data_IF_037231266233
#
_entry.id   IF_037231266233
#
_cell.length_a   1.000
_cell.length_b   1.000
_cell.length_c   1.000
_cell.angle_alpha   90.00
_cell.angle_beta   90.00
_cell.angle_gamma   90.00
#
_symmetry.space_group_name_H-M   'P 1'
#
loop_
_entity.id
_entity.type
_entity.pdbx_description
1 polymer ?
#
# COMPACT_ATOMS: atom_id res chain seq x y z
N UNK A 1 14.67 -24.67 23.87
CA UNK A 1 13.96 -26.31 23.14
C UNK A 1 12.25 -25.82 22.56
N UNK A 2 11.66 -25.69 23.47
CA UNK A 2 10.13 -25.23 22.82
C UNK A 2 10.27 -24.10 21.92
N UNK A 3 10.62 -22.79 23.02
CA UNK A 3 11.25 -21.91 22.27
C UNK A 3 11.40 -22.02 20.86
N UNK A 4 12.52 -22.00 20.45
CA UNK A 4 13.02 -22.60 19.13
C UNK A 4 12.15 -23.16 18.31
N UNK A 5 11.45 -24.28 18.81
CA UNK A 5 10.32 -25.21 17.52
C UNK A 5 9.16 -24.36 17.73
N UNK A 6 8.50 -23.68 18.27
CA UNK A 6 7.71 -22.32 17.96
C UNK A 6 8.18 -21.21 17.37
N UNK A 7 9.11 -20.66 17.15
CA UNK A 7 9.59 -19.74 15.88
C UNK A 7 9.74 -20.72 14.71
N UNK A 8 10.09 -21.54 14.84
CA UNK A 8 10.47 -22.18 13.51
C UNK A 8 9.12 -22.97 12.87
N UNK A 9 8.12 -22.83 14.04
CA UNK A 9 6.68 -23.40 13.31
C UNK A 9 6.33 -22.33 12.66
N UNK A 10 6.40 -20.83 12.76
CA UNK A 10 5.48 -19.80 12.25
C UNK A 10 5.65 -19.99 10.69
N UNK A 11 4.38 -19.40 10.56
CA UNK A 11 4.58 -19.37 8.71
C UNK A 11 5.22 -18.60 8.28
N UNK A 12 5.76 -18.35 7.02
CA UNK A 12 6.39 -17.43 6.28
C UNK A 12 5.98 -16.11 5.53
N UNK A 13 4.90 -16.00 6.36
CA UNK A 13 3.76 -14.99 5.99
C UNK A 13 4.09 -14.22 7.08
N UNK A 14 4.00 -12.93 5.99
CA UNK A 14 4.12 -11.19 7.09
C UNK A 14 3.07 -11.45 8.04
N UNK A 15 2.30 -11.73 7.69
CA UNK A 15 0.54 -11.55 8.65
C UNK A 15 0.30 -13.30 9.02
N UNK A 16 0.31 -13.01 10.31
CA UNK A 16 -0.47 -14.39 10.91
C UNK A 16 -2.09 -14.35 10.56
N UNK A 17 -2.37 -15.36 10.06
CA UNK A 17 -3.96 -15.42 9.97
C UNK A 17 -3.87 -16.47 11.48
N UNK A 18 -4.66 -16.47 12.65
CA UNK A 18 -5.11 -17.08 13.11
C UNK A 18 -6.02 -17.79 13.15
N UNK A 19 -5.62 -19.14 12.91
CA UNK A 19 -6.39 -20.41 12.74
C UNK A 19 -6.11 -21.75 13.87
N UNK A 20 -7.00 -22.33 13.99
CA UNK A 20 -6.93 -23.47 14.58
C UNK A 20 -5.39 -24.75 14.56
N UNK A 21 -5.53 -24.79 12.67
CA UNK A 21 -4.54 -25.66 12.34
C UNK A 21 -3.04 -25.00 12.00
N UNK A 22 -2.70 -23.66 12.49
CA UNK A 22 -1.52 -22.84 12.09
C UNK A 22 -0.68 -22.57 13.39
N UNK A 23 0.21 -22.62 13.35
CA UNK A 23 1.32 -21.69 14.85
C UNK A 23 0.36 -19.92 14.39
N UNK A 24 0.68 -19.80 15.77
CA UNK A 24 1.04 -20.25 17.23
C UNK A 24 0.20 -20.82 18.00
N UNK A 25 -1.31 -20.78 17.30
CA UNK A 25 -2.53 -21.66 18.05
C UNK A 25 -2.15 -22.73 17.91
N UNK A 26 -2.27 -23.58 16.94
CA UNK A 26 -2.11 -25.29 17.10
C UNK A 26 -0.97 -25.66 18.34
N UNK A 27 -0.02 -24.80 18.05
CA UNK A 27 1.15 -25.33 18.81
C UNK A 27 0.92 -24.97 20.82
N UNK A 28 0.48 -24.08 20.64
CA UNK A 28 -0.41 -23.48 21.90
C UNK A 28 -1.51 -24.29 22.51
N UNK A 29 -2.05 -25.50 22.06
CA UNK A 29 -3.49 -26.38 22.01
C UNK A 29 -2.62 -28.19 22.17
N UNK A 30 -1.15 -28.03 21.94
CA UNK A 30 -0.83 -29.53 22.02
C UNK A 30 -0.84 -30.10 23.48
N UNK A 31 -0.33 -29.39 24.65
CA UNK A 31 -0.89 -29.95 25.97
C UNK A 31 -0.48 -28.45 26.93
N UNK A 32 -0.49 -28.97 27.82
CA UNK A 32 -0.38 -27.78 29.38
C UNK A 32 1.06 -27.28 28.89
N UNK A 33 1.97 -27.57 29.28
CA UNK A 33 3.12 -26.51 29.19
C UNK A 33 3.37 -25.93 28.09
N UNK A 34 2.99 -26.70 26.76
CA UNK A 34 3.07 -25.87 25.44
C UNK A 34 2.46 -25.15 25.70
N UNK A 35 1.10 -24.45 25.81
CA UNK A 35 0.41 -23.50 25.96
C UNK A 35 1.27 -22.23 27.28
N UNK A 36 1.89 -23.01 28.27
CA UNK A 36 2.39 -21.71 29.06
C UNK A 36 3.42 -21.05 28.52
N UNK A 37 4.34 -22.25 28.19
CA UNK A 37 5.45 -21.64 27.20
C UNK A 37 5.15 -20.82 25.88
N UNK A 38 4.20 -20.72 24.99
CA UNK A 38 3.76 -20.42 24.07
C UNK A 38 3.30 -18.69 24.46
N UNK A 39 2.41 -18.57 25.55
CA UNK A 39 1.89 -17.61 25.96
C UNK A 39 2.96 -16.79 26.42
N UNK A 40 4.08 -16.86 27.07
CA UNK A 40 5.20 -16.40 27.57
C UNK A 40 6.17 -15.88 26.22
N UNK A 41 5.68 -16.27 25.13
CA UNK A 41 7.32 -15.78 23.83
C UNK A 41 6.54 -14.80 23.55
N UNK A 42 6.57 -13.39 23.12
CA UNK A 42 5.70 -12.45 22.74
C UNK A 42 6.04 -12.33 21.06
N UNK A 43 7.08 -12.88 20.30
CA UNK A 43 7.61 -12.67 19.15
C UNK A 43 6.71 -13.74 18.33
N UNK A 44 5.73 -14.81 18.79
CA UNK A 44 5.12 -15.64 17.98
C UNK A 44 3.37 -14.69 17.80
N UNK A 45 3.30 -13.76 19.11
CA UNK A 45 1.81 -12.79 18.58
C UNK A 45 2.43 -11.61 18.03
N UNK A 46 3.85 -11.72 17.76
CA UNK A 46 4.20 -9.77 17.04
C UNK A 46 3.38 -9.97 15.46
N UNK A 47 2.73 -10.56 14.63
CA UNK A 47 1.94 -10.92 13.98
C UNK A 47 0.58 -11.04 14.07
N UNK A 48 -0.23 -10.52 12.63
CA UNK A 48 -1.57 -10.57 13.26
C UNK A 48 -2.50 -9.95 11.97
N UNK A 49 -2.93 -11.21 11.14
CA UNK A 49 -4.09 -10.70 10.41
C UNK A 49 -5.48 -11.19 10.70
N UNK A 50 -6.56 -10.43 10.86
CA UNK A 50 -7.99 -10.65 11.01
C UNK A 50 -8.83 -10.16 9.78
N UNK A 51 -9.28 -10.87 9.68
CA UNK A 51 -10.84 -10.89 8.08
C UNK A 51 -12.04 -10.84 9.27
N UNK A 52 -12.57 -9.55 9.45
CA UNK A 52 -13.54 -9.43 10.26
C UNK A 52 -14.66 -10.37 9.08
N UNK A 53 -15.46 -11.16 9.37
CA UNK A 53 -16.33 -11.59 8.10
C UNK A 53 -18.00 -11.84 8.85
N UNK A 54 -17.88 -11.71 9.99
CA UNK A 54 -18.95 -12.15 10.50
C UNK A 54 -19.69 -11.38 11.70
N UNK A 55 -20.56 -11.20 12.22
CA UNK A 55 -20.55 -10.41 13.36
C UNK A 55 -20.87 -10.53 14.65
N UNK A 56 -21.02 -11.90 14.55
CA UNK A 56 -21.67 -12.70 16.08
C UNK A 56 -20.22 -12.96 16.75
N UNK A 57 -19.00 -12.47 16.12
CA UNK A 57 -17.60 -12.91 16.44
C UNK A 57 -17.31 -11.83 17.43
N UNK A 58 -16.52 -11.74 18.24
CA UNK A 58 -16.23 -10.49 18.94
C UNK A 58 -14.35 -10.33 18.48
N UNK A 59 -14.30 -9.56 17.29
CA UNK A 59 -12.99 -9.31 17.18
C UNK A 59 -12.20 -8.39 17.61
N UNK A 60 -12.55 -7.54 18.35
CA UNK A 60 -11.93 -6.93 19.24
C UNK A 60 -11.32 -7.31 20.26
N UNK A 61 -12.40 -8.02 21.22
CA UNK A 61 -11.42 -9.10 22.55
C UNK A 61 -10.50 -9.90 21.98
N UNK A 62 -10.68 -10.54 20.73
CA UNK A 62 -9.62 -11.33 19.88
C UNK A 62 -8.43 -10.63 20.05
N UNK A 63 -8.66 -9.65 19.02
CA UNK A 63 -7.58 -8.57 18.69
C UNK A 63 -6.97 -7.93 20.16
N UNK A 64 -7.44 -7.64 21.08
CA UNK A 64 -7.00 -7.07 22.22
C UNK A 64 -6.27 -8.57 23.10
N UNK A 65 -6.91 -9.61 22.83
CA UNK A 65 -5.70 -10.97 23.52
C UNK A 65 -4.74 -10.98 22.97
N UNK A 66 -4.97 -10.89 21.43
CA UNK A 66 -3.57 -11.51 20.68
C UNK A 66 -2.26 -10.34 20.99
N UNK A 67 -3.22 -8.88 21.01
CA UNK A 67 -2.33 -7.88 21.16
C UNK A 67 -1.23 -7.14 22.61
N UNK A 68 -1.98 -8.06 23.82
CA UNK A 68 -1.71 -7.84 25.06
C UNK A 68 -0.71 -9.56 25.28
N UNK A 69 -0.51 -10.10 24.33
CA UNK A 69 0.42 -11.44 24.41
C UNK A 69 1.83 -11.09 23.56
N UNK A 70 1.75 -10.12 22.66
CA UNK A 70 2.86 -10.06 21.94
C UNK A 70 3.68 -8.48 22.95
N UNK A 71 3.38 -8.48 24.00
CA UNK A 71 4.17 -7.68 24.98
C UNK A 71 5.34 -6.84 24.86
N UNK A 72 5.47 -4.85 24.31
CA UNK A 72 6.95 -4.79 23.66
C UNK A 72 7.16 -4.72 22.47
N UNK A 73 7.09 -6.42 21.59
CA UNK A 73 7.19 -7.05 20.59
C UNK A 73 6.91 -5.54 19.54
N UNK A 74 7.68 -5.45 18.49
CA UNK A 74 7.24 -4.63 16.79
C UNK A 74 5.95 -5.41 16.81
N UNK A 75 4.83 -4.93 16.33
CA UNK A 75 3.48 -5.19 15.25
C UNK A 75 3.48 -5.27 14.26
N UNK A 76 2.76 -6.24 13.43
CA UNK A 76 2.90 -6.45 12.44
C UNK A 76 1.05 -6.49 11.92
N UNK A 77 0.11 -5.58 11.62
CA UNK A 77 -0.92 -6.38 11.87
C UNK A 77 -1.80 -5.42 10.50
N UNK A 78 -2.82 -6.86 10.04
CA UNK A 78 -3.18 -6.78 8.61
C UNK A 78 -4.77 -6.51 9.46
N UNK A 79 -5.67 -5.42 9.24
CA UNK A 79 -6.92 -5.78 9.51
C UNK A 79 -7.63 -5.57 7.89
N UNK A 80 -8.86 -6.50 7.73
CA UNK A 80 -10.01 -6.16 6.23
C UNK A 80 -11.03 -6.66 7.10
N UNK A 81 -11.68 -5.15 7.09
CA UNK A 81 -13.21 -5.25 7.53
C UNK A 81 -14.41 -6.09 5.79
N UNK A 82 -15.35 -6.37 5.79
CA UNK A 82 -15.86 -6.59 4.75
C UNK A 82 -17.08 -5.97 4.85
N UNK A 83 -17.59 -5.97 3.88
CA UNK A 83 -18.96 -4.82 3.66
C UNK A 83 -20.20 -4.81 4.22
N UNK A 84 -20.06 -6.45 4.54
CA UNK A 84 -21.23 -6.55 5.45
C UNK A 84 -21.59 -7.03 6.93
N UNK A 85 -20.00 -6.61 7.43
CA UNK A 85 -19.75 -6.73 8.57
C UNK A 85 -20.58 -4.98 9.70
N UNK A 86 -20.97 -5.01 10.95
CA UNK A 86 -20.95 -3.91 11.54
C UNK A 86 -19.97 -3.09 11.57
N UNK A 87 -19.87 -1.76 10.99
CA UNK A 87 -19.37 -0.86 11.74
C UNK A 87 -19.19 -0.59 12.85
N UNK A 88 -19.89 -0.47 13.81
CA UNK A 88 -19.47 -0.31 15.13
C UNK A 88 -18.26 -1.68 15.37
N UNK A 89 -18.56 -2.81 15.08
CA UNK A 89 -17.68 -3.98 15.26
C UNK A 89 -15.78 -3.50 14.31
N UNK A 90 -16.24 -3.14 13.35
CA UNK A 90 -14.66 -2.61 12.56
C UNK A 90 -14.49 -1.39 13.38
N UNK A 91 -15.02 -0.18 13.79
CA UNK A 91 -14.39 0.46 14.52
C UNK A 91 -13.85 0.31 15.81
N UNK A 92 -14.50 -0.79 16.43
CA UNK A 92 -14.01 -0.99 17.80
C UNK A 92 -12.73 -2.04 17.38
N UNK A 93 -12.17 -3.04 16.69
CA UNK A 93 -11.04 -3.12 16.34
C UNK A 93 -9.83 -2.16 16.09
N UNK A 94 -10.27 -1.07 14.72
CA UNK A 94 -9.50 -0.14 14.80
C UNK A 94 -9.30 0.90 16.11
N UNK A 95 -10.41 0.87 16.97
CA UNK A 95 -9.91 1.80 18.18
C UNK A 95 -8.79 0.93 19.03
N UNK A 96 -8.83 -0.22 18.65
CA UNK A 96 -7.81 -1.14 20.08
C UNK A 96 -6.50 -0.98 19.62
N UNK A 97 -6.37 -1.02 18.21
CA UNK A 97 -4.84 -0.77 17.62
C UNK A 97 -4.00 0.44 17.54
N UNK A 98 -5.68 1.95 18.42
CA UNK A 98 -5.59 2.96 17.87
C UNK A 98 -4.83 3.32 19.27
N UNK A 99 -4.77 2.60 20.33
CA UNK A 99 -4.51 2.71 21.52
C UNK A 99 -2.43 3.17 21.89
N UNK A 100 -2.47 4.11 22.69
CA UNK A 100 -0.92 4.96 22.39
C UNK A 100 0.13 3.96 22.63
N UNK A 101 0.12 2.60 23.69
CA UNK A 101 0.52 1.47 23.99
C UNK A 101 1.26 0.82 22.71
N UNK A 102 -0.02 0.63 21.99
CA UNK A 102 0.36 -0.44 20.66
C UNK A 102 0.80 0.85 19.52
N UNK A 103 0.27 1.91 19.24
CA UNK A 103 0.66 2.88 18.38
C UNK A 103 2.24 2.90 18.53
N UNK A 104 2.83 3.27 19.72
CA UNK A 104 4.29 3.20 20.02
C UNK A 104 5.40 1.97 19.16
N UNK A 105 4.31 0.69 19.18
CA UNK A 105 5.10 -0.68 18.74
C UNK A 105 4.47 -1.40 17.47
N UNK A 106 3.82 -0.37 17.10
CA UNK A 106 3.24 -0.61 15.38
C UNK A 106 3.96 -0.50 14.33
N UNK A 107 4.56 -1.47 13.52
CA UNK A 107 5.82 -1.10 12.63
C UNK A 107 4.81 -0.93 11.40
N UNK A 108 3.96 -1.63 11.00
CA UNK A 108 3.42 -2.01 9.63
C UNK A 108 2.03 -2.37 9.87
N UNK A 109 1.04 -1.45 9.36
CA UNK A 109 -0.85 -1.49 9.57
C UNK A 109 -1.14 -1.40 8.33
N UNK A 110 -1.38 -2.79 7.78
CA UNK A 110 -2.78 -2.82 6.59
C UNK A 110 -3.94 -2.85 7.73
N UNK A 111 -4.76 -1.86 6.56
CA UNK A 111 -6.55 -1.27 7.09
C UNK A 111 -7.12 -1.70 5.76
N UNK A 112 -7.48 -2.57 5.45
CA UNK A 112 -9.03 -2.09 4.44
C UNK A 112 -10.77 -2.26 5.14
N UNK A 113 -11.73 -1.14 4.40
CA UNK A 113 -12.78 -1.27 4.99
C UNK A 113 -13.44 -0.07 4.23
N UNK A 114 -14.76 0.05 4.58
CA UNK A 114 -15.85 0.95 4.51
C UNK A 114 -15.05 2.57 5.15
N UNK A 115 -15.47 3.50 4.40
CA UNK A 115 -14.77 4.79 5.08
C UNK A 115 -15.14 5.05 6.82
N UNK A 116 -16.03 5.06 6.88
CA UNK A 116 -16.74 5.19 8.39
C UNK A 116 -16.09 4.36 9.20
N UNK A 117 -15.84 3.19 8.67
CA UNK A 117 -14.85 2.09 9.92
C UNK A 117 -13.50 2.66 10.39
N UNK A 118 -13.00 3.45 9.38
CA UNK A 118 -11.23 4.07 9.20
C UNK A 118 -11.18 5.29 9.96
N UNK A 119 -11.98 6.10 10.24
CA UNK A 119 -12.19 7.21 10.97
C UNK A 119 -11.27 6.80 12.28
N UNK A 120 -10.81 5.65 13.04
CA UNK A 120 -9.88 6.25 14.26
C UNK A 120 -8.79 5.97 13.66
N UNK A 121 -8.43 6.40 12.44
CA UNK A 121 -7.07 6.26 12.20
C UNK A 121 -6.65 7.40 12.14
N UNK A 122 -7.26 8.69 12.42
CA UNK A 122 -7.18 9.82 12.42
C UNK A 122 -5.96 10.02 13.32
N UNK A 123 -6.26 9.08 14.49
CA UNK A 123 -5.90 9.12 15.68
C UNK A 123 -4.00 8.84 15.50
N UNK A 124 -3.80 8.44 14.04
CA UNK A 124 -2.65 8.16 13.69
C UNK A 124 -1.75 9.69 13.98
N UNK A 125 -0.80 9.79 14.83
CA UNK A 125 0.00 11.37 14.93
C UNK A 125 1.71 11.02 15.47
N UNK A 126 2.18 11.44 16.14
CA UNK A 126 3.90 11.50 16.57
C UNK A 126 3.74 9.96 17.26
N UNK A 127 2.36 10.18 18.14
CA UNK A 127 2.90 8.35 18.88
C UNK A 127 2.88 7.12 17.88
N UNK A 128 2.79 7.35 16.78
CA UNK A 128 3.06 6.17 15.78
C UNK A 128 4.58 5.85 15.71
N UNK A 129 5.46 6.01 16.40
CA UNK A 129 6.61 6.30 16.29
C UNK A 129 7.81 5.17 15.86
N UNK A 130 7.17 4.09 15.49
CA UNK A 130 7.99 3.12 15.15
C UNK A 130 6.93 2.59 14.17
N UNK A 131 5.97 3.49 13.26
CA UNK A 131 5.01 2.60 12.31
C UNK A 131 6.28 3.37 10.89
N UNK A 132 6.52 2.16 10.24
CA UNK A 132 7.03 2.30 9.23
C UNK A 132 6.41 1.78 7.50
N UNK A 133 5.36 1.47 7.81
CA UNK A 133 4.44 0.85 6.55
C UNK A 133 3.03 1.17 7.56
N UNK A 134 2.37 2.21 6.37
CA UNK A 134 0.83 2.34 6.39
C UNK A 134 0.25 1.95 5.34
N UNK A 135 -0.89 0.78 5.38
CA UNK A 135 -1.67 0.57 3.99
C UNK A 135 -3.05 0.55 4.01
N UNK A 136 -3.86 1.27 3.66
CA UNK A 136 -5.13 2.27 3.90
C UNK A 136 -5.67 1.82 2.73
N UNK A 137 -6.73 0.51 2.51
CA UNK A 137 -7.54 0.75 1.42
C UNK A 137 -8.79 1.30 1.84
N UNK A 138 -9.60 1.49 1.21
CA UNK A 138 -11.22 1.22 1.21
C UNK A 138 -12.19 1.21 -0.52
N UNK A 139 -13.14 0.93 0.05
CA UNK A 139 -14.10 0.02 -0.92
C UNK A 139 -15.17 0.92 -1.36
N UNK A 140 -15.33 1.91 -0.64
CA UNK A 140 -17.11 2.54 -0.59
C UNK A 140 -17.21 3.18 -1.90
N UNK A 141 -18.54 2.77 -2.53
CA UNK A 141 -18.98 3.60 -3.59
C UNK A 141 -19.53 4.46 -3.39
N UNK A 142 -20.02 5.02 -1.94
CA UNK A 142 -21.59 5.79 -2.41
C UNK A 142 -21.67 6.86 -1.17
N UNK A 143 -20.91 7.63 -1.12
CA UNK A 143 -21.07 8.90 0.40
C UNK A 143 -19.58 10.07 -0.45
N UNK A 144 -20.76 11.51 -0.99
CA UNK A 144 -20.14 12.58 -1.54
C UNK A 144 -19.56 13.14 -0.15
N UNK A 145 -19.95 12.70 1.51
CA UNK A 145 -20.07 14.01 2.66
C UNK A 145 -18.54 12.52 3.46
N UNK A 146 -18.25 11.44 3.12
CA UNK A 146 -17.31 11.08 3.87
C UNK A 146 -15.53 10.97 3.95
N UNK A 147 -14.91 11.52 4.65
CA UNK A 147 -13.48 12.21 4.60
C UNK A 147 -12.84 11.41 5.48
N UNK A 148 -11.66 11.21 4.94
CA UNK A 148 -10.57 10.64 6.29
C UNK A 148 -9.56 11.70 6.66
N UNK A 149 -8.91 12.26 7.46
CA UNK A 149 -7.68 13.07 7.42
C UNK A 149 -6.46 12.26 8.12
N UNK A 150 -5.94 11.52 7.42
CA UNK A 150 -4.75 11.19 7.57
C UNK A 150 -3.59 12.10 8.10
N UNK A 151 -3.89 13.83 7.94
CA UNK A 151 -2.87 14.58 8.17
C UNK A 151 -1.95 14.58 9.80
N UNK A 152 -2.53 13.74 10.71
CA UNK A 152 -1.52 13.35 11.81
C UNK A 152 -0.58 12.61 11.20
N UNK A 153 -1.02 11.86 10.38
CA UNK A 153 -0.45 10.45 10.24
C UNK A 153 1.19 10.83 9.49
N UNK A 154 0.82 12.33 8.90
CA UNK A 154 2.37 12.73 8.20
C UNK A 154 3.69 13.42 9.60
N UNK A 155 2.98 13.03 11.00
CA UNK A 155 4.19 13.27 11.83
C UNK A 155 4.77 11.86 12.23
N UNK A 156 4.70 10.63 11.96
CA UNK A 156 4.78 9.82 11.86
C UNK A 156 6.65 9.40 11.69
N UNK A 157 7.41 10.17 12.53
CA UNK A 157 9.06 10.08 12.17
C UNK A 157 9.68 9.09 11.21
N UNK A 158 9.23 7.84 10.86
CA UNK A 158 10.06 6.70 10.97
C UNK A 158 9.54 5.77 9.43
N UNK A 159 7.84 6.75 9.40
CA UNK A 159 7.17 5.88 8.01
C UNK A 159 7.69 6.46 6.68
N UNK A 160 8.11 5.33 6.22
CA UNK A 160 9.12 5.16 5.08
C UNK A 160 8.11 4.65 3.71
N UNK A 161 6.97 3.90 4.15
CA UNK A 161 6.51 3.41 2.76
C UNK A 161 5.14 3.97 3.24
N UNK A 162 3.98 4.26 2.27
CA UNK A 162 2.55 4.46 2.21
C UNK A 162 1.42 4.33 0.93
N UNK A 163 2.12 2.92 0.95
CA UNK A 163 0.41 2.54 0.29
C UNK A 163 -0.85 2.72 0.64
N UNK A 164 -1.69 3.78 -0.43
CA UNK A 164 -3.18 4.01 -0.70
C UNK A 164 -3.70 3.63 -1.26
N UNK A 165 -4.41 2.76 -1.09
CA UNK A 165 -5.61 2.14 -2.40
C UNK A 165 -6.84 2.12 -2.35
N UNK A 166 -7.44 3.71 -2.95
CA UNK A 166 -8.68 3.93 -2.80
C UNK A 166 -9.14 3.71 -4.36
N UNK A 167 -10.15 2.34 -4.23
CA UNK A 167 -11.01 1.55 -5.44
C UNK A 167 -11.93 2.76 -6.04
N UNK A 168 -13.09 3.50 -4.95
CA UNK A 168 -13.74 4.46 -5.87
C UNK A 168 -14.17 5.39 -5.08
N UNK A 169 -13.68 6.28 -4.20
CA UNK A 169 -14.04 7.40 -3.61
C UNK A 169 -13.24 8.46 -3.91
N UNK A 170 -14.19 9.83 -4.17
CA UNK A 170 -13.64 11.55 -4.87
C UNK A 170 -13.25 12.00 -3.53
N UNK A 171 -13.65 11.38 -2.25
CA UNK A 171 -13.86 12.41 -0.92
C UNK A 171 -12.40 12.12 0.02
N UNK A 172 -11.04 11.68 -0.11
CA UNK A 172 -10.23 11.44 0.55
C UNK A 172 -8.91 12.93 0.13
N UNK A 173 -9.23 13.81 1.01
CA UNK A 173 -8.56 14.20 1.78
C UNK A 173 -6.82 13.92 2.38
N UNK A 174 -6.00 13.70 1.21
CA UNK A 174 -4.76 13.34 1.50
C UNK A 174 -3.85 14.23 1.57
N UNK A 175 -2.97 13.98 3.17
CA UNK A 175 -1.93 14.80 2.90
C UNK A 175 -0.28 14.60 2.77
N UNK A 176 -0.36 14.56 1.75
CA UNK A 176 0.54 14.53 0.63
C UNK A 176 1.71 15.08 1.37
N UNK A 177 1.24 16.11 1.29
CA UNK A 177 2.13 17.25 1.77
C UNK A 177 2.97 17.28 2.91
N UNK A 178 2.74 16.70 3.79
CA UNK A 178 2.89 16.13 4.78
C UNK A 178 4.04 14.96 4.77
N UNK A 179 3.15 14.20 4.46
CA UNK A 179 3.90 13.15 4.15
C UNK A 179 5.30 12.93 3.49
N UNK A 180 5.43 13.28 2.37
CA UNK A 180 6.43 14.18 1.43
C UNK A 180 7.12 14.58 1.72
N UNK A 181 6.62 15.77 2.76
CA UNK A 181 7.29 16.58 3.79
C UNK A 181 8.87 15.16 4.43
N UNK A 182 8.15 14.08 4.78
CA UNK A 182 8.83 13.39 5.80
C UNK A 182 9.97 12.58 4.80
N UNK A 183 10.84 11.60 5.43
CA UNK A 183 11.50 10.61 5.10
C UNK A 183 11.02 9.67 4.18
N UNK A 184 9.62 9.92 3.40
CA UNK A 184 9.40 8.76 2.67
C UNK A 184 9.74 8.40 1.14
N UNK A 185 10.26 7.35 1.26
CA UNK A 185 11.27 6.78 -0.29
C UNK A 185 10.40 6.15 -1.03
N UNK A 186 9.26 5.94 -0.05
CA UNK A 186 8.34 4.49 -0.96
C UNK A 186 6.72 5.18 -1.59
N UNK A 187 6.36 5.75 -2.25
CA UNK A 187 5.11 6.19 -2.87
C UNK A 187 4.13 4.83 -2.81
N UNK A 188 3.29 4.59 -2.58
CA UNK A 188 2.15 4.21 -3.55
C UNK A 188 0.59 4.46 -3.62
N UNK A 189 0.52 4.77 -4.49
CA UNK A 189 -0.97 5.38 -4.52
C UNK A 189 -1.82 4.98 -5.71
N UNK A 190 -2.88 4.73 -5.74
CA UNK A 190 -3.71 4.10 -5.83
C UNK A 190 -5.11 5.00 -5.89
N UNK A 191 -5.83 5.18 -6.73
CA UNK A 191 -7.11 6.32 -6.78
C UNK A 191 -6.92 7.18 -7.46
N UNK A 192 -8.30 8.10 -7.79
CA UNK A 192 -8.95 9.82 -8.42
C UNK A 192 -7.67 10.64 -7.96
N UNK A 193 -6.42 10.60 -8.66
CA UNK A 193 -5.59 11.89 -8.65
C UNK A 193 -6.67 13.32 -9.58
N UNK A 194 -6.75 14.14 -8.49
CA UNK A 194 -6.76 15.68 -8.70
C UNK A 194 -5.94 16.13 -8.88
N UNK A 195 -5.90 17.56 -9.64
CA UNK A 195 -4.85 18.05 -10.00
C UNK A 195 -3.63 18.59 -8.75
N UNK A 196 -4.27 18.68 -7.79
CA UNK A 196 -3.68 19.11 -6.19
C UNK A 196 -2.84 18.40 -6.10
N UNK A 197 -2.95 16.63 -6.32
CA UNK A 197 -2.18 15.59 -5.86
C UNK A 197 -0.89 15.99 -6.71
N UNK A 198 -1.35 15.93 -8.09
CA UNK A 198 0.42 15.62 -8.68
C UNK A 198 0.96 16.97 -8.65
N UNK A 199 0.38 17.91 -8.42
CA UNK A 199 0.92 19.38 -7.62
C UNK A 199 1.75 19.29 -6.56
N UNK A 200 1.19 18.30 -5.52
CA UNK A 200 2.23 17.75 -4.22
C UNK A 200 2.77 16.88 -4.57
N UNK A 201 2.82 15.77 -5.52
CA UNK A 201 4.12 14.74 -5.74
C UNK A 201 5.35 15.61 -6.26
N UNK A 202 5.09 16.77 -7.18
CA UNK A 202 5.94 17.33 -7.63
C UNK A 202 6.67 18.38 -6.70
N UNK A 203 6.36 18.80 -5.80
CA UNK A 203 6.97 19.96 -4.76
C UNK A 203 7.41 19.42 -4.07
N UNK A 204 7.10 18.33 -3.20
CA UNK A 204 7.33 17.27 -2.46
C UNK A 204 7.66 15.85 -2.39
N UNK A 205 7.47 15.11 -3.58
CA UNK A 205 7.86 14.24 -4.07
C UNK A 205 9.54 14.16 -4.06
N UNK A 206 10.28 15.10 -3.97
CA UNK A 206 11.89 15.32 -4.11
C UNK A 206 12.87 14.08 -3.51
N UNK A 207 12.12 13.41 -2.31
CA UNK A 207 12.60 11.91 -2.00
C UNK A 207 12.85 11.02 -2.32
N UNK A 208 11.52 11.01 -3.16
CA UNK A 208 10.79 9.64 -3.55
C UNK A 208 11.90 8.99 -4.73
N UNK A 209 12.16 7.61 -4.08
CA UNK A 209 13.26 6.58 -5.01
C UNK A 209 12.20 5.92 -5.86
N UNK A 210 10.94 5.28 -5.42
CA UNK A 210 10.06 4.61 -5.52
C UNK A 210 9.20 5.21 -5.83
N UNK A 211 8.19 4.68 -6.77
CA UNK A 211 6.82 5.23 -6.89
C UNK A 211 5.77 4.64 -7.73
N UNK A 212 4.49 3.59 -7.35
CA UNK A 212 3.66 3.53 -7.44
C UNK A 212 2.48 4.03 -7.76
N UNK A 213 1.61 4.22 -9.21
CA UNK A 213 0.55 5.26 -9.28
C UNK A 213 -0.52 4.68 -10.04
N UNK A 214 -1.67 4.62 -9.45
CA UNK A 214 -2.92 4.14 -10.40
C UNK A 214 -4.04 4.67 -10.44
N UNK A 215 -4.07 5.24 -11.85
CA UNK A 215 -4.92 6.47 -11.97
C UNK A 215 -6.06 6.08 -12.54
N UNK A 216 -7.18 6.72 -12.22
CA UNK A 216 -8.67 6.75 -12.94
C UNK A 216 -8.82 7.49 -14.46
N UNK A 217 -9.31 6.95 -15.40
CA UNK A 217 -9.35 7.73 -16.51
C UNK A 217 -9.72 8.93 -16.77
N UNK A 218 -10.14 9.62 -15.18
CA UNK A 218 -10.69 11.09 -15.41
C UNK A 218 -9.83 11.81 -14.51
N UNK A 219 -8.23 11.60 -14.41
CA UNK A 219 -7.36 12.25 -14.08
C UNK A 219 -7.02 13.20 -14.82
N UNK A 220 -6.72 14.27 -14.66
CA UNK A 220 -6.71 15.60 -15.44
C UNK A 220 -4.43 15.82 -14.81
N UNK A 221 -3.85 14.99 -16.33
CA UNK A 221 -2.43 14.71 -16.11
C UNK A 221 -1.82 16.37 -15.85
N UNK A 222 -1.74 17.39 -15.05
CA UNK A 222 -0.51 18.10 -15.00
C UNK A 222 1.06 17.89 -15.26
N UNK A 223 1.69 19.07 -15.39
CA UNK A 223 3.53 18.38 -15.74
C UNK A 223 3.74 17.90 -14.31
N UNK A 224 4.06 16.53 -13.91
CA UNK A 224 5.16 16.08 -13.20
C UNK A 224 6.09 15.73 -12.97
N UNK A 225 7.37 16.39 -12.20
CA UNK A 225 8.66 16.08 -12.10
C UNK A 225 8.73 15.13 -10.93
N UNK A 226 9.59 13.88 -11.22
CA UNK A 226 9.87 13.30 -10.17
C UNK A 226 11.38 12.76 -10.20
N UNK A 227 12.00 13.73 -9.46
CA UNK A 227 13.04 14.22 -9.72
C UNK A 227 14.68 12.91 -9.31
N UNK A 228 13.85 12.32 -8.41
CA UNK A 228 14.96 11.07 -7.69
C UNK A 228 14.24 9.59 -7.79
N UNK A 229 13.13 9.60 -8.34
CA UNK A 229 12.26 8.28 -8.62
C UNK A 229 13.06 7.54 -9.13
N UNK A 230 13.99 6.32 -9.32
CA UNK A 230 14.35 5.41 -9.74
C UNK A 230 13.61 4.10 -10.57
N UNK A 231 12.35 3.73 -9.46
CA UNK A 231 11.14 2.66 -9.99
C UNK A 231 10.12 3.44 -10.13
N UNK A 232 9.21 3.48 -11.08
CA UNK A 232 7.82 4.11 -11.61
C UNK A 232 6.94 2.86 -11.60
N UNK A 233 5.84 2.25 -11.63
CA UNK A 233 4.82 1.80 -11.54
C UNK A 233 3.78 2.43 -11.74
N UNK A 234 2.91 2.04 -12.97
CA UNK A 234 1.75 2.94 -13.52
C UNK A 234 0.90 2.01 -14.05
N UNK A 235 -0.39 2.07 -13.14
CA UNK A 235 -1.70 1.47 -13.73
C UNK A 235 -2.34 2.54 -14.48
N UNK A 236 -3.16 2.32 -15.58
CA UNK A 236 -3.81 3.92 -16.06
C UNK A 236 -4.49 3.51 -17.21
N UNK A 237 -5.55 3.95 -17.44
CA UNK A 237 -6.46 3.49 -18.80
C UNK A 237 -6.01 4.61 -20.19
N UNK A 238 -4.93 5.71 -19.61
CA UNK A 238 -4.16 7.12 -20.27
C UNK A 238 -3.12 7.02 -20.15
N UNK A 239 -2.59 5.93 -20.29
CA UNK A 239 -0.78 6.19 -19.90
C UNK A 239 -0.23 6.64 -20.94
N UNK A 240 -0.38 6.95 -22.15
CA UNK A 240 0.75 7.90 -23.50
C UNK A 240 0.23 9.16 -22.60
N UNK A 241 -0.70 9.35 -22.01
CA UNK A 241 -1.17 11.51 -21.77
C UNK A 241 -0.50 11.38 -20.12
N UNK A 242 -0.48 10.61 -19.47
CA UNK A 242 0.41 10.29 -18.01
C UNK A 242 1.90 10.39 -18.41
N UNK A 243 2.61 9.73 -19.72
CA UNK A 243 3.83 9.49 -20.00
C UNK A 243 4.57 10.95 -20.76
N UNK A 244 3.49 12.19 -21.27
CA UNK A 244 3.83 12.77 -21.56
C UNK A 244 3.80 14.00 -20.73
N UNK A 245 2.75 14.18 -19.81
CA UNK A 245 3.23 15.00 -18.57
C UNK A 245 4.56 14.78 -17.68
N UNK A 246 5.31 13.62 -17.54
CA UNK A 246 6.13 13.07 -16.51
C UNK A 246 7.46 13.46 -16.92
N UNK A 247 8.30 13.90 -16.29
CA UNK A 247 9.95 14.62 -16.26
C UNK A 247 10.12 13.68 -14.69
N UNK A 248 11.09 12.43 -15.50
CA UNK A 248 11.74 11.67 -14.07
C UNK A 248 13.12 11.18 -14.55
N UNK A 249 14.32 12.14 -14.28
CA UNK A 249 15.66 12.02 -14.76
C UNK A 249 16.45 10.67 -14.49
N UNK A 250 15.96 10.52 -13.12
CA UNK A 250 16.50 9.42 -12.52
C UNK A 250 16.20 7.64 -12.94
N UNK A 251 15.21 7.77 -13.43
CA UNK A 251 14.06 6.35 -13.66
C UNK A 251 15.04 5.46 -14.44
N UNK A 252 15.14 4.34 -13.93
CA UNK A 252 15.69 2.83 -14.19
C UNK A 252 14.61 1.88 -14.59
N UNK A 253 13.72 2.04 -13.80
CA UNK A 253 12.63 0.65 -14.21
C UNK A 253 11.65 1.72 -14.48
N UNK A 254 10.89 1.22 -15.45
CA UNK A 254 9.56 1.68 -15.73
C UNK A 254 8.29 0.60 -15.80
N UNK A 255 7.42 0.27 -15.02
CA UNK A 255 6.27 -0.69 -15.25
C UNK A 255 5.22 -0.09 -15.01
N UNK A 256 4.10 -0.72 -16.39
CA UNK A 256 3.19 0.06 -17.14
C UNK A 256 2.00 -1.56 -16.81
N UNK A 257 1.18 -1.31 -16.48
CA UNK A 257 0.03 -2.46 -16.65
C UNK A 257 -1.46 -1.66 -17.24
N UNK A 258 -2.42 -2.26 -17.57
CA UNK A 258 -3.56 -2.33 -17.91
C UNK A 258 -4.46 -2.34 -16.89
N UNK A 259 -5.36 -1.44 -16.72
CA UNK A 259 -6.81 -1.83 -15.28
C UNK A 259 -8.12 -2.58 -16.76
N UNK A 260 -8.25 -3.33 -15.56
CA UNK A 260 -9.33 -4.57 -16.21
C UNK A 260 -10.36 -4.02 -17.14
N UNK A 261 -10.49 -2.88 -17.27
CA UNK A 261 -11.80 -2.38 -18.28
C UNK A 261 -11.14 -1.75 -19.91
N UNK A 262 -11.70 -2.58 -20.74
CA UNK A 262 -12.60 -2.24 -21.91
C UNK A 262 -10.69 -2.02 -22.39
N UNK A 263 -10.79 -2.66 -24.11
CA UNK A 263 -9.41 -2.55 -24.93
C UNK A 263 -10.42 -1.46 -25.68
N UNK A 264 -9.94 0.22 -25.87
CA UNK A 264 -10.62 0.99 -26.69
C UNK A 264 -9.07 1.57 -27.45
N UNK A 265 -8.80 1.56 -29.17
CA UNK A 265 -7.52 2.12 -29.65
C UNK A 265 -7.48 3.67 -28.97
N UNK A 266 -6.19 3.77 -28.94
CA UNK A 266 -5.33 5.32 -29.85
C UNK A 266 -3.96 5.25 -29.36
N UNK A 267 -3.43 4.46 -29.86
CA UNK A 267 -2.12 4.07 -29.60
C UNK A 267 -1.30 5.33 -29.98
N UNK A 268 -1.23 6.41 -29.21
CA UNK A 268 -0.22 7.27 -29.87
C UNK A 268 1.22 7.27 -29.69
N UNK A 269 1.51 7.51 -30.58
CA UNK A 269 3.10 6.52 -31.28
C UNK A 269 4.48 6.47 -31.06
N UNK A 270 4.48 7.91 -29.90
CA UNK A 270 5.69 7.96 -29.32
C UNK A 270 5.92 8.48 -27.54
N UNK A 271 4.58 8.58 -27.07
CA UNK A 271 4.45 9.44 -25.87
C UNK A 271 5.79 8.68 -24.68
N UNK A 272 6.31 7.40 -24.82
CA UNK A 272 7.29 6.80 -24.02
C UNK A 272 8.40 7.45 -24.58
N UNK A 273 8.62 7.70 -25.49
CA UNK A 273 10.20 7.95 -26.36
C UNK A 273 10.06 9.61 -26.01
N UNK A 274 8.65 10.24 -25.91
CA UNK A 274 8.95 11.70 -25.67
C UNK A 274 9.50 12.05 -24.17
N UNK A 275 8.46 11.07 -23.22
CA UNK A 275 8.81 11.19 -22.02
C UNK A 275 10.82 10.62 -21.53
N UNK A 276 11.06 9.69 -22.42
CA UNK A 276 12.93 9.67 -22.21
C UNK A 276 13.68 11.00 -22.55
N UNK A 277 13.00 11.56 -23.85
CA UNK A 277 13.60 12.40 -24.43
C UNK A 277 13.90 13.53 -23.84
N UNK A 278 12.56 13.78 -22.95
CA UNK A 278 12.61 15.09 -22.15
C UNK A 278 13.04 14.79 -21.04
N UNK A 279 12.90 13.40 -20.03
CA UNK A 279 13.64 13.31 -18.99
C UNK A 279 15.40 13.37 -18.95
N UNK A 280 15.86 12.51 -20.01
CA UNK A 280 16.92 12.23 -20.20
C UNK A 280 17.44 10.79 -19.12
N UNK A 281 16.62 9.71 -18.47
CA UNK A 281 16.64 9.40 -17.77
C UNK A 281 17.22 7.82 -18.55
N UNK A 282 18.09 7.09 -18.05
CA UNK A 282 18.96 6.24 -18.08
C UNK A 282 17.86 4.63 -17.82
N UNK A 283 16.99 4.61 -18.57
CA UNK A 283 15.89 3.52 -18.21
C UNK A 283 16.54 1.97 -19.05
N UNK A 284 16.52 1.06 -17.72
CA UNK A 284 17.32 0.13 -17.97
C UNK A 284 16.25 -1.29 -18.47
N UNK A 285 15.07 -0.97 -17.65
CA UNK A 285 14.39 -2.34 -17.33
C UNK A 285 12.37 -1.43 -18.09
N UNK A 286 11.95 -2.10 -18.66
CA UNK A 286 10.70 -1.52 -19.12
C UNK A 286 9.86 -3.29 -19.27
N UNK A 287 8.86 -2.80 -17.68
CA UNK A 287 7.81 -4.45 -18.00
C UNK A 287 6.68 -3.87 -18.21
N UNK A 288 5.60 -4.61 -19.13
CA UNK A 288 4.22 -4.00 -19.82
C UNK A 288 3.63 -4.90 -19.80
N UNK A 289 2.28 -4.75 -20.20
CA UNK A 289 1.54 -6.09 -20.52
C UNK A 289 1.31 -5.47 -21.82
N UNK A 290 0.72 -6.76 -22.71
CA UNK A 290 1.12 -6.90 -24.09
C UNK A 290 -0.47 -5.66 -24.58
N UNK A 291 0.21 -4.83 -25.66
CA UNK A 291 -0.70 -3.85 -26.17
C UNK A 291 -0.86 -2.61 -25.72
N UNK A 292 0.49 -2.05 -24.25
CA UNK A 292 0.29 -1.23 -23.80
C UNK A 292 0.90 0.28 -24.45
N UNK A 293 1.80 -0.25 -25.48
CA UNK A 293 2.62 0.58 -26.18
C UNK A 293 2.42 0.13 -27.99
N UNK A 294 2.71 1.06 -28.57
CA UNK A 294 3.12 0.60 -30.34
C UNK A 294 4.84 0.13 -30.29
N UNK A 295 4.92 -0.66 -31.06
CA UNK A 295 5.96 -1.67 -31.80
C UNK A 295 6.70 -0.32 -31.78
N UNK A 296 6.51 0.87 -32.72
CA UNK A 296 7.30 2.35 -32.86
C UNK A 296 7.38 2.57 -31.77
N UNK A 297 6.98 2.80 -30.84
CA UNK A 297 7.37 3.24 -29.74
C UNK A 297 8.57 2.76 -28.95
N UNK A 298 8.68 1.65 -28.81
CA UNK A 298 8.81 0.24 -28.43
C UNK A 298 10.56 0.42 -28.97
N UNK A 299 10.54 0.54 -30.15
CA UNK A 299 11.54 0.28 -30.98
C UNK A 299 12.78 1.81 -30.74
N UNK A 300 12.08 3.12 -30.94
CA UNK A 300 12.35 4.44 -30.84
C UNK A 300 12.82 4.11 -29.36
N UNK A 301 12.28 4.00 -28.01
CA UNK A 301 12.96 4.21 -26.94
C UNK A 301 14.08 3.04 -26.60
N UNK A 302 14.53 1.85 -27.20
CA UNK A 302 15.89 0.92 -27.62
C UNK A 302 17.20 1.41 -28.02
N UNK A 303 16.57 2.55 -29.32
CA UNK A 303 17.32 3.29 -29.71
C UNK A 303 17.69 4.58 -28.91
N UNK A 304 16.92 4.78 -28.22
CA UNK A 304 17.48 6.23 -27.15
C UNK A 304 17.68 5.35 -25.94
N UNK A 305 17.80 4.37 -25.20
CA UNK A 305 18.32 3.47 -24.20
C UNK A 305 18.63 2.08 -24.57
N UNK A 306 19.78 2.09 -25.34
CA UNK A 306 20.30 0.99 -25.78
C UNK A 306 20.40 -0.30 -24.58
N UNK A 307 20.84 -0.40 -23.62
CA UNK A 307 20.42 -1.51 -22.67
C UNK A 307 18.99 -1.24 -22.31
N UNK A 308 18.38 -1.55 -22.59
CA UNK A 308 17.16 -1.31 -22.14
C UNK A 308 16.08 -2.83 -22.18
N UNK A 309 15.86 -3.61 -21.10
CA UNK A 309 15.41 -4.80 -21.53
C UNK A 309 13.77 -4.80 -21.46
N UNK A 310 13.21 -4.93 -22.52
CA UNK A 310 11.83 -5.19 -22.18
C UNK A 310 11.34 -6.38 -21.94
N UNK A 311 10.40 -6.45 -21.09
CA UNK A 311 9.71 -7.96 -20.40
C UNK A 311 8.35 -7.61 -20.76
N UNK A 312 7.60 -8.49 -21.26
CA UNK A 312 6.29 -8.69 -21.69
C UNK A 312 5.63 -9.53 -19.99
N UNK A 313 4.75 -8.77 -19.52
CA UNK A 313 3.86 -10.04 -18.22
C UNK A 313 2.49 -10.35 -19.04
N UNK A 314 2.24 -11.51 -18.84
CA UNK A 314 0.83 -11.83 -19.04
C UNK A 314 -0.13 -10.62 -17.55
N UNK A 315 0.05 -10.80 -17.16
CA UNK A 315 -0.56 -9.79 -15.91
C UNK A 315 0.57 -9.06 -14.82
N UNK A 316 0.50 -7.87 -14.43
CA UNK A 316 1.33 -7.29 -14.00
C UNK A 316 0.83 -7.24 -12.11
N UNK A 317 -0.47 -7.44 -12.58
CA UNK A 317 -1.78 -7.36 -11.45
C UNK A 317 -2.31 -8.41 -11.61
N UNK A 318 -1.82 -9.03 -11.05
CA UNK A 318 -2.76 -10.21 -9.77
C UNK A 318 -3.31 -9.51 -8.69
N UNK A 319 -4.27 -9.00 -8.53
CA UNK A 319 -5.49 -8.56 -7.82
C UNK A 319 -5.61 -9.87 -6.81
N UNK A 320 -4.36 -10.06 -6.27
CA UNK A 320 -5.11 -10.77 -4.55
C UNK A 320 -4.67 -9.74 -3.95
N UNK A 321 -6.49 -9.16 -3.77
CA UNK A 321 -6.94 -8.19 -2.79
C UNK A 321 -7.07 -9.37 -1.86
#
# INVERSE_FOLDING_TARGET
>A
MLVLIFTYALPYARFVKPARRAAPLNISQVCRRWREVALTVPVLWASLSVYATRDDLDYAGLMRMWLARSQRYRLYVNFIAWKNLDLCSSRACLEELMRPEILTRLSDLRVSGVMEALLPLENLGAQASSLRRLVVQTYDLCLEDAYLDLSRASAAPLLAEFPVNILETPSLFFPLKGILAGPTTHLVFSGDFYYDHFTVLGEFGAHLVSCELYLHPFSACGALTLPRVQTLTVGCRIVWAFLDNLTAPCLRTLQIGMSRENRLPEVDDMSLSNMIRRSRCPLESLLMEEGSLSDADIAEAQRLCPDLHITLAGRLWDYTW
#
